data_IF_910658110029
#
_entry.id   IF_910658110029
#
_cell.length_a   1.000
_cell.length_b   1.000
_cell.length_c   1.000
_cell.angle_alpha   90.00
_cell.angle_beta   90.00
_cell.angle_gamma   90.00
#
_symmetry.space_group_name_H-M   'P 1'
#
loop_
_entity.id
_entity.type
_entity.pdbx_description
1 polymer ?
#
# COMPACT_ATOMS: atom_id res chain seq x y z
N UNK A 1 3.45 -18.11 -5.05
CA UNK A 1 2.56 -17.67 -6.12
C UNK A 1 3.15 -18.49 -7.91
N UNK A 2 2.98 -17.53 -9.02
CA UNK A 2 3.41 -18.50 -10.09
C UNK A 2 4.57 -17.82 -10.73
N UNK A 3 5.36 -17.21 -9.71
CA UNK A 3 6.80 -16.45 -10.46
C UNK A 3 6.46 -15.51 -10.60
N UNK A 4 5.41 -14.65 -10.82
CA UNK A 4 5.02 -13.27 -11.54
C UNK A 4 4.87 -12.65 -10.73
N UNK A 5 4.86 -11.02 -10.81
CA UNK A 5 4.26 -9.93 -10.01
C UNK A 5 2.66 -10.32 -10.30
N UNK A 6 1.99 -9.91 -9.45
CA UNK A 6 0.31 -9.89 -9.44
C UNK A 6 0.22 -8.08 -8.83
N UNK A 7 -0.59 -7.38 -9.47
CA UNK A 7 -0.93 -6.01 -9.01
C UNK A 7 -2.13 -5.82 -9.17
N UNK A 8 -2.47 -4.69 -8.54
CA UNK A 8 -3.50 -4.33 -8.26
C UNK A 8 -3.57 -2.79 -8.00
N UNK A 9 -4.65 -2.13 -8.03
CA UNK A 9 -4.93 -0.83 -7.63
C UNK A 9 -6.49 -0.37 -7.18
N UNK A 10 -6.49 0.57 -6.11
CA UNK A 10 -7.30 1.71 -5.75
C UNK A 10 -7.10 2.86 -5.96
N UNK A 11 -8.22 3.88 -5.88
CA UNK A 11 -8.01 5.36 -5.40
C UNK A 11 -8.73 5.56 -4.15
N UNK A 12 -8.03 6.46 -3.64
CA UNK A 12 -9.03 7.62 -2.25
C UNK A 12 -9.00 8.93 -3.06
N UNK A 13 -10.19 9.09 -2.33
CA UNK A 13 -10.16 10.95 -2.46
C UNK A 13 -10.15 11.85 -0.70
N UNK A 14 -9.61 12.84 -1.44
CA UNK A 14 -9.25 13.31 -0.16
C UNK A 14 -9.53 15.11 -0.76
N UNK A 15 -9.58 15.81 0.07
CA UNK A 15 -9.60 17.59 0.54
C UNK A 15 -8.65 17.92 1.18
N UNK A 16 -7.88 18.91 0.46
CA UNK A 16 -6.53 19.13 1.59
C UNK A 16 -6.51 20.94 1.04
N UNK A 17 -6.35 21.62 2.51
CA UNK A 17 -5.77 23.30 1.89
C UNK A 17 -5.38 24.02 0.56
N UNK A 18 -5.60 24.31 -0.04
CA UNK A 18 -5.02 25.23 -1.19
C UNK A 18 -3.81 25.81 -1.08
N UNK A 19 -2.88 24.97 -1.91
CA UNK A 19 -1.53 25.65 -1.42
C UNK A 19 -0.34 24.81 -0.37
N UNK A 20 -1.32 24.01 0.17
CA UNK A 20 -0.58 23.03 1.76
C UNK A 20 0.05 21.86 1.07
N UNK A 21 0.88 21.73 1.22
CA UNK A 21 1.71 20.10 0.50
C UNK A 21 1.47 19.06 1.38
N UNK A 22 0.85 17.86 1.14
CA UNK A 22 0.90 16.91 2.52
C UNK A 22 1.70 15.77 1.54
N UNK A 23 1.62 15.09 2.67
CA UNK A 23 2.34 13.72 3.19
C UNK A 23 1.92 12.31 3.21
N UNK A 24 1.47 11.31 2.50
CA UNK A 24 0.96 10.03 3.15
C UNK A 24 2.26 8.98 3.61
N UNK A 25 1.24 8.57 4.69
CA UNK A 25 2.20 7.50 5.69
C UNK A 25 1.31 5.79 5.91
N UNK A 26 1.94 5.34 5.04
CA UNK A 26 0.96 3.73 5.67
C UNK A 26 1.37 3.34 6.57
N UNK A 27 1.24 2.13 7.39
CA UNK A 27 1.21 1.76 8.72
C UNK A 27 1.30 0.07 8.12
N UNK A 28 2.44 -0.62 9.03
CA UNK A 28 2.62 -2.05 8.81
C UNK A 28 1.88 -2.27 8.56
N UNK A 29 0.52 -2.32 9.24
CA UNK A 29 -0.34 -3.07 8.97
C UNK A 29 -0.56 -4.43 10.31
N UNK A 30 -1.29 -5.36 10.16
CA UNK A 30 -1.09 -6.54 11.15
C UNK A 30 -0.37 -7.82 11.40
N UNK A 31 0.54 -7.74 10.02
CA UNK A 31 0.98 -8.73 10.45
C UNK A 31 2.98 -8.48 9.68
N UNK A 32 3.11 -7.75 9.71
CA UNK A 32 4.63 -6.93 9.24
C UNK A 32 5.65 -7.79 10.42
N UNK A 33 6.59 -8.35 9.52
CA UNK A 33 7.68 -8.74 10.07
C UNK A 33 8.37 -7.88 9.26
N UNK A 34 10.08 -7.27 9.55
CA UNK A 34 10.75 -6.91 9.03
C UNK A 34 10.74 -6.06 8.54
N UNK A 35 9.75 -4.78 8.46
CA UNK A 35 9.75 -3.94 7.40
C UNK A 35 9.00 -4.19 6.68
N UNK A 36 8.47 -5.39 6.53
CA UNK A 36 7.86 -6.43 5.33
C UNK A 36 6.09 -6.24 5.45
N UNK A 37 5.36 -5.89 4.57
CA UNK A 37 3.94 -6.54 5.13
C UNK A 37 3.48 -7.84 4.39
N UNK A 38 2.85 -8.80 5.07
CA UNK A 38 2.14 -9.82 4.75
C UNK A 38 0.96 -9.78 4.73
N UNK A 39 -0.27 -10.58 3.74
CA UNK A 39 -1.20 -10.69 4.05
C UNK A 39 -1.29 -12.10 4.92
N UNK A 40 -2.30 -12.33 5.60
CA UNK A 40 -2.71 -13.16 6.59
C UNK A 40 -3.88 -14.20 6.10
N UNK A 41 -4.00 -15.46 6.37
CA UNK A 41 -5.19 -16.38 5.99
C UNK A 41 -5.52 -17.23 7.56
N UNK A 42 -5.98 -18.08 7.75
CA UNK A 42 -6.66 -18.48 8.80
C UNK A 42 -5.78 -19.57 9.07
N UNK A 43 -4.67 -20.54 8.58
CA UNK A 43 -3.32 -21.12 8.80
C UNK A 43 -2.29 -20.14 9.13
N UNK A 44 -1.14 -20.48 8.90
CA UNK A 44 0.43 -20.02 9.18
C UNK A 44 0.87 -19.18 7.78
N UNK A 45 0.56 -20.11 6.82
CA UNK A 45 0.93 -19.33 5.63
C UNK A 45 0.88 -17.67 5.26
N UNK A 46 1.68 -17.00 4.90
CA UNK A 46 1.27 -15.51 4.68
C UNK A 46 2.37 -15.33 3.29
N UNK A 47 1.28 -14.00 2.74
CA UNK A 47 1.77 -13.69 1.16
C UNK A 47 2.28 -12.27 1.87
N UNK A 48 3.63 -11.94 0.89
CA UNK A 48 4.11 -10.70 1.12
C UNK A 48 3.38 -9.84 -0.01
N UNK A 49 3.59 -8.61 0.47
CA UNK A 49 3.19 -7.19 -0.31
C UNK A 49 3.68 -6.30 -0.26
N UNK A 50 3.64 -5.21 -1.02
CA UNK A 50 4.34 -3.83 -0.81
C UNK A 50 3.13 -2.79 -1.45
N UNK A 51 3.16 -2.01 -0.80
CA UNK A 51 2.21 -0.69 -1.30
C UNK A 51 3.06 0.34 -2.28
N UNK A 52 1.97 1.06 -3.05
CA UNK A 52 3.38 1.78 -3.94
C UNK A 52 2.30 3.36 -4.25
N UNK A 53 2.34 4.24 -3.62
CA UNK A 53 1.88 5.39 -4.37
C UNK A 53 1.74 5.92 -5.61
N UNK A 54 0.55 5.62 -6.31
CA UNK A 54 0.55 5.25 -8.06
C UNK A 54 0.34 4.18 -8.19
N UNK A 55 0.29 2.85 -9.65
CA UNK A 55 0.60 2.14 -9.96
C UNK A 55 1.94 0.89 -9.19
N UNK A 56 1.76 0.36 -9.32
CA UNK A 56 2.88 -0.71 -8.60
C UNK A 56 4.33 -0.17 -9.77
N UNK A 57 3.83 -0.66 -11.05
CA UNK A 57 4.98 -0.31 -11.93
C UNK A 57 5.93 0.98 -12.07
N UNK A 58 5.10 2.07 -11.96
CA UNK A 58 5.51 3.00 -11.79
C UNK A 58 5.57 4.01 -10.62
N UNK A 59 4.69 3.79 -10.10
CA UNK A 59 4.70 4.18 -8.21
C UNK A 59 5.72 4.38 -7.46
N UNK A 60 5.60 5.07 -6.28
CA UNK A 60 6.69 5.26 -5.07
C UNK A 60 6.28 4.43 -4.25
N UNK A 61 7.40 3.29 -4.01
CA UNK A 61 7.27 2.68 -3.11
C UNK A 61 6.57 3.28 -1.46
N UNK A 62 5.86 2.92 -0.69
CA UNK A 62 5.44 3.41 0.60
C UNK A 62 5.90 1.90 1.79
N UNK A 63 7.14 2.64 2.26
CA UNK A 63 7.59 1.94 2.81
C UNK A 63 6.86 1.93 4.31
N UNK A 64 6.87 1.16 5.00
CA UNK A 64 6.50 1.26 6.33
C UNK A 64 6.33 2.42 7.19
N UNK A 65 5.49 3.00 8.23
CA UNK A 65 5.77 3.77 8.42
C UNK A 65 6.14 4.91 8.18
N UNK A 66 6.67 5.53 6.72
CA UNK A 66 7.30 6.27 6.23
C UNK A 66 6.25 6.78 5.40
N UNK A 67 6.98 8.69 5.44
CA UNK A 67 6.07 9.65 5.18
C UNK A 67 6.17 9.55 3.79
N UNK A 68 5.81 9.96 2.84
CA UNK A 68 5.99 10.05 1.05
C UNK A 68 5.25 11.44 1.09
N UNK A 69 5.94 11.83 0.19
CA UNK A 69 5.14 13.59 0.00
C UNK A 69 4.31 13.44 -0.72
N UNK A 70 2.95 13.51 -1.27
CA UNK A 70 2.16 13.23 -2.32
C UNK A 70 1.27 14.22 -3.28
N UNK A 71 1.81 15.41 -2.93
CA UNK A 71 1.40 16.55 -3.65
C UNK A 71 0.99 17.63 -2.97
N UNK A 72 0.33 18.72 -3.42
CA UNK A 72 -0.49 19.73 -2.78
C UNK A 72 -2.02 19.88 -2.99
N UNK A 73 -2.33 20.70 -1.41
CA UNK A 73 -3.70 21.06 -1.77
C UNK A 73 -3.95 21.72 -3.11
N UNK A 74 -5.79 21.29 -3.19
CA UNK A 74 -6.29 22.05 -4.62
C UNK A 74 -7.12 23.05 -3.45
N UNK A 75 -7.96 22.41 -2.00
CA UNK A 75 -9.06 23.28 -1.89
C UNK A 75 -10.36 22.12 -2.47
N UNK A 76 -9.86 21.17 -3.30
CA UNK A 76 -11.06 20.40 -3.68
C UNK A 76 -10.89 19.11 -3.87
N UNK A 77 -11.92 17.78 -4.03
CA UNK A 77 -11.34 16.43 -3.97
C UNK A 77 -10.28 16.37 -4.92
N UNK A 78 -9.86 15.84 -4.57
CA UNK A 78 -8.60 14.92 -5.09
C UNK A 78 -8.11 13.64 -5.52
N UNK A 79 -7.82 12.66 -6.21
CA UNK A 79 -7.81 11.27 -6.17
C UNK A 79 -6.38 11.17 -6.16
N UNK A 80 -5.70 10.17 -4.88
CA UNK A 80 -5.05 9.23 -4.70
C UNK A 80 -4.97 7.97 -5.26
N UNK A 81 -4.37 7.71 -6.20
CA UNK A 81 -3.93 5.77 -6.28
C UNK A 81 -2.89 5.16 -5.56
N UNK A 82 -3.52 3.78 -4.96
CA UNK A 82 -2.59 3.33 -4.16
C UNK A 82 -2.49 1.94 -4.72
N UNK A 83 -1.59 1.81 -5.30
CA UNK A 83 -0.96 0.00 -5.94
C UNK A 83 0.03 -0.90 -4.79
N UNK A 84 -1.11 -2.13 -5.15
CA UNK A 84 -0.45 -2.97 -4.70
C UNK A 84 0.23 -4.02 -5.38
N UNK A 85 1.28 -5.20 -5.00
CA UNK A 85 2.20 -5.60 -5.50
C UNK A 85 2.08 -6.80 -4.75
N UNK A 86 1.92 -8.17 -5.07
CA UNK A 86 2.65 -9.65 -4.60
C UNK A 86 3.83 -9.75 -6.09
N UNK A 87 5.22 -9.83 -5.03
CA UNK A 87 6.54 -10.34 -6.13
C UNK A 87 5.97 -11.17 -6.68
N UNK A 88 6.93 -11.26 -7.78
CA UNK A 88 7.08 -12.51 -8.55
C UNK A 88 7.83 -13.61 -7.62
N UNK A 89 8.58 -13.05 -6.41
CA UNK A 89 9.32 -13.84 -5.72
C UNK A 89 8.46 -14.53 -4.41
N UNK A 90 7.19 -14.27 -4.14
CA UNK A 90 6.48 -14.81 -2.99
C UNK A 90 6.37 -15.96 -3.37
N UNK A 91 6.63 -16.40 -2.37
CA UNK A 91 6.31 -18.90 -2.65
C UNK A 91 4.60 -19.05 -2.81
N UNK A 92 4.42 -20.37 -3.10
CA UNK A 92 3.65 -20.39 -3.08
C UNK A 92 3.02 -20.73 -1.52
N UNK A 93 1.65 -20.78 -1.22
CA UNK A 93 0.68 -20.91 -0.07
C UNK A 93 -0.46 -21.75 -0.05
N UNK A 94 -0.88 -21.99 0.93
CA UNK A 94 -2.12 -23.05 1.19
C UNK A 94 -3.20 -22.06 0.38
N UNK A 95 -4.28 -22.94 0.13
CA UNK A 95 -5.36 -22.36 -1.04
C UNK A 95 -6.46 -21.77 0.27
N UNK A 96 -6.31 -20.74 0.54
CA UNK A 96 -7.36 -20.00 1.30
C UNK A 96 -7.62 -18.18 1.06
N UNK A 97 -7.70 -17.24 2.17
CA UNK A 97 -8.08 -16.35 1.56
C UNK A 97 -7.42 -15.23 2.59
N UNK A 98 -6.50 -14.62 2.09
CA UNK A 98 -5.73 -13.73 2.49
C UNK A 98 -5.53 -12.17 2.82
N UNK A 99 -5.23 -11.52 3.94
CA UNK A 99 -5.84 -10.09 4.12
C UNK A 99 -4.77 -9.26 5.04
N UNK A 100 -4.79 -7.89 4.93
CA UNK A 100 -4.43 -7.51 5.49
C UNK A 100 -5.27 -6.12 5.77
N UNK A 101 -4.87 -5.43 6.98
CA UNK A 101 -5.59 -4.10 7.12
C UNK A 101 -4.35 -2.91 7.56
N UNK A 102 -3.73 -2.06 6.84
CA UNK A 102 -3.14 -0.87 6.65
C UNK A 102 -3.78 0.53 7.29
N UNK A 103 -3.27 1.29 8.01
CA UNK A 103 -3.80 2.35 8.46
C UNK A 103 -3.30 3.16 7.38
N UNK A 104 -3.75 4.98 7.12
CA UNK A 104 -3.25 5.47 6.13
C UNK A 104 -3.49 6.87 6.94
N UNK A 105 -2.51 7.50 7.11
CA UNK A 105 -2.76 8.83 7.26
C UNK A 105 -2.25 9.75 6.62
N UNK A 106 -2.68 11.30 6.38
CA UNK A 106 -2.55 11.78 5.38
C UNK A 106 -2.36 12.94 6.29
N UNK A 107 -1.36 13.64 6.06
CA UNK A 107 -0.66 14.71 7.10
C UNK A 107 -0.27 16.11 5.95
N UNK A 108 -0.95 17.44 6.48
CA UNK A 108 -0.61 18.53 6.00
C UNK A 108 -0.42 19.64 6.53
#
# INVERSE_FOLDING_TARGET
LNGANHDTSTSMSLTCTDGSDFNVTMGAGGNANAGQRYMAGSGTDKIPYSLYLGVPASGTLLAVNTAIAAGTGTGSAQTLTIGGRIPSTAGNVAADTYSDSVAVTVTF
#
